data_IF_427214291124
#
_entry.id   IF_427214291124
#
_cell.length_a   1.000
_cell.length_b   1.000
_cell.length_c   1.000
_cell.angle_alpha   90.00
_cell.angle_beta   90.00
_cell.angle_gamma   90.00
#
_symmetry.space_group_name_H-M   'P 1'
#
loop_
_entity.id
_entity.type
_entity.pdbx_description
1 polymer ?
#
# COMPACT_ATOMS: atom_id res chain seq x y z
N UNK A 1 0.23 -15.14 1.11
CA UNK A 1 1.23 -14.53 1.79
C UNK A 1 2.56 -14.81 1.00
N UNK A 2 3.01 -16.06 1.20
CA UNK A 2 4.73 -16.45 0.53
C UNK A 2 4.45 -15.85 -0.47
N UNK A 3 4.10 -15.54 -1.53
CA UNK A 3 4.48 -15.34 -2.99
C UNK A 3 4.95 -13.45 -2.54
N UNK A 4 3.68 -12.74 -2.35
CA UNK A 4 3.81 -11.32 -1.53
C UNK A 4 4.93 -11.52 -0.80
N UNK A 5 5.54 -11.87 -0.04
CA UNK A 5 6.87 -11.79 0.65
C UNK A 5 8.33 -11.73 -0.40
N UNK A 6 8.18 -12.84 -1.49
CA UNK A 6 9.15 -13.10 -2.09
C UNK A 6 9.45 -11.70 -3.48
N UNK A 7 8.08 -11.09 -3.71
CA UNK A 7 7.82 -10.60 -4.65
C UNK A 7 8.44 -9.35 -3.76
N UNK A 8 8.13 -8.93 -2.59
CA UNK A 8 8.79 -7.89 -1.64
C UNK A 8 10.14 -8.28 -1.72
N UNK A 9 10.87 -9.32 -1.16
CA UNK A 9 12.19 -9.59 -1.39
C UNK A 9 12.78 -8.94 -2.77
N UNK A 10 12.28 -9.15 -4.31
CA UNK A 10 12.83 -8.97 -5.19
C UNK A 10 12.35 -7.77 -5.50
N UNK A 11 11.86 -6.87 -5.06
CA UNK A 11 11.46 -5.33 -5.42
C UNK A 11 12.47 -4.76 -4.29
N UNK A 12 13.19 -5.02 -3.78
CA UNK A 12 14.62 -4.18 -3.14
C UNK A 12 15.11 -3.67 -3.95
N UNK A 13 15.22 -4.44 -4.43
CA UNK A 13 16.88 -4.34 -5.58
C UNK A 13 16.05 -2.59 -6.75
N UNK A 14 15.05 -3.09 -7.39
CA UNK A 14 14.40 -2.16 -7.95
C UNK A 14 14.35 -0.93 -7.22
N UNK A 15 13.74 -1.15 -6.16
CA UNK A 15 13.19 0.16 -5.58
C UNK A 15 14.32 0.85 -5.09
N UNK A 16 15.62 0.70 -4.82
CA UNK A 16 16.29 0.94 -4.23
C UNK A 16 17.31 1.79 -5.91
N UNK A 17 17.77 1.40 -6.89
CA UNK A 17 17.66 1.62 -7.91
C UNK A 17 17.15 2.54 -8.22
N UNK A 18 15.49 2.35 -8.38
CA UNK A 18 14.88 3.87 -8.79
C UNK A 18 15.05 5.17 -7.89
N UNK A 19 15.08 5.48 -6.75
CA UNK A 19 14.60 6.13 -5.98
C UNK A 19 16.31 6.63 -5.61
N UNK A 20 17.47 6.30 -6.09
CA UNK A 20 19.01 7.21 -6.19
C UNK A 20 18.94 6.96 -4.21
N UNK A 21 18.85 6.66 -3.40
CA UNK A 21 18.41 6.98 -2.02
C UNK A 21 19.93 6.67 -1.29
N UNK A 22 20.69 7.71 -1.05
CA UNK A 22 21.66 7.48 -0.22
C UNK A 22 21.24 7.08 1.54
N UNK A 23 20.14 6.81 1.56
CA UNK A 23 19.24 6.70 2.71
C UNK A 23 19.88 5.04 3.46
N UNK A 24 20.73 4.77 4.38
CA UNK A 24 20.61 2.90 4.54
C UNK A 24 19.36 1.88 4.06
N UNK A 25 20.06 1.06 3.44
CA UNK A 25 19.75 0.04 2.88
C UNK A 25 18.54 -0.96 4.11
N UNK A 26 17.12 -0.11 4.38
CA UNK A 26 15.94 -0.35 4.82
C UNK A 26 15.17 -1.71 3.80
N UNK A 27 15.73 -2.54 4.41
CA UNK A 27 15.71 -3.96 3.50
C UNK A 27 13.83 -4.00 4.08
N UNK A 28 12.96 -3.46 4.06
CA UNK A 28 11.54 -3.49 3.88
C UNK A 28 10.65 -2.16 3.95
N UNK A 29 11.46 -1.25 3.05
CA UNK A 29 11.22 0.13 2.56
C UNK A 29 10.58 0.02 0.92
N UNK A 30 9.35 -1.23 1.53
CA UNK A 30 8.90 -1.10 0.45
C UNK A 30 7.07 -1.40 0.90
N UNK A 31 6.19 -1.30 -0.25
CA UNK A 31 4.69 -1.17 -0.18
C UNK A 31 4.21 -2.24 -0.25
N UNK A 32 4.77 -3.53 -1.00
CA UNK A 32 4.56 -5.02 -0.59
C UNK A 32 4.87 -5.63 0.36
N UNK A 33 6.04 -5.39 1.43
CA UNK A 33 6.73 -5.74 3.05
C UNK A 33 4.98 -4.59 3.48
N UNK A 34 4.65 -3.61 3.96
CA UNK A 34 3.83 -3.35 4.38
C UNK A 34 2.06 -4.04 3.94
N UNK A 35 2.11 -4.46 3.19
CA UNK A 35 0.94 -5.01 2.64
C UNK A 35 1.26 -6.56 3.39
N UNK A 36 2.15 -7.21 2.92
CA UNK A 36 2.23 -8.42 3.82
C UNK A 36 1.99 -8.52 4.96
N UNK A 37 2.36 -7.44 5.97
CA UNK A 37 2.24 -7.35 7.43
C UNK A 37 1.34 -6.95 7.51
N UNK A 38 0.41 -6.48 7.21
CA UNK A 38 -1.07 -5.86 7.02
C UNK A 38 -1.69 -7.60 6.79
N UNK A 39 -1.46 -8.23 5.98
CA UNK A 39 -2.30 -9.44 5.45
C UNK A 39 -2.49 -10.07 7.01
N UNK A 40 -0.64 -10.96 6.96
CA UNK A 40 -0.23 -11.15 8.80
C UNK A 40 -1.56 -10.83 9.67
N UNK A 41 -1.31 -9.51 9.90
CA UNK A 41 -2.46 -8.70 11.28
C UNK A 41 -4.03 -9.32 10.98
N UNK A 42 -4.77 -9.26 9.72
CA UNK A 42 -5.40 -9.33 9.25
C UNK A 42 -5.71 -11.08 9.71
N UNK A 43 -4.95 -11.95 9.20
CA UNK A 43 -5.01 -13.29 9.34
C UNK A 43 -5.28 -13.76 10.76
N UNK A 44 -4.27 -12.96 11.58
CA UNK A 44 -4.26 -13.35 13.27
C UNK A 44 -5.30 -12.51 13.70
N UNK A 45 -5.91 -11.36 13.35
CA UNK A 45 -7.10 -10.96 13.82
C UNK A 45 -8.63 -12.12 13.49
N UNK A 46 -8.31 -12.81 12.27
CA UNK A 46 -9.52 -13.29 12.08
C UNK A 46 -9.10 -14.67 12.98
N UNK A 47 -7.96 -14.90 13.84
CA UNK A 47 -7.97 -16.59 14.30
C UNK A 47 -7.82 -16.09 15.74
N UNK A 48 -7.59 -14.93 16.43
CA UNK A 48 -7.63 -14.45 17.62
C UNK A 48 -7.66 -12.94 17.75
N UNK A 49 -9.21 -12.86 17.60
CA UNK A 49 -10.11 -11.91 17.43
C UNK A 49 -10.62 -10.68 18.59
N UNK A 50 -9.96 -11.59 20.03
CA UNK A 50 -9.89 -10.98 21.34
C UNK A 50 -8.67 -10.03 21.72
N UNK A 51 -8.10 -10.74 20.85
CA UNK A 51 -6.52 -9.62 21.01
C UNK A 51 -6.07 -9.07 19.22
N UNK A 52 -7.16 -8.58 18.75
CA UNK A 52 -7.25 -7.96 17.86
C UNK A 52 -6.29 -6.07 17.62
N UNK A 53 -6.51 -5.41 18.50
CA UNK A 53 -5.73 -4.43 18.90
C UNK A 53 -4.15 -4.26 19.48
N UNK A 54 -3.90 -5.83 19.92
CA UNK A 54 -2.37 -6.28 20.25
C UNK A 54 -1.87 -6.30 18.87
N UNK A 55 -2.39 -7.31 17.58
CA UNK A 55 -2.07 -7.41 16.41
C UNK A 55 -2.11 -6.15 15.43
N UNK A 56 -2.72 -4.82 15.88
CA UNK A 56 -2.44 -3.69 15.31
C UNK A 56 -1.67 -3.10 15.45
N UNK A 57 -1.13 -2.79 16.72
CA UNK A 57 -0.02 -1.55 17.21
C UNK A 57 0.75 -2.89 17.11
N UNK A 58 1.45 -4.25 16.75
CA UNK A 58 2.54 -5.02 16.91
C UNK A 58 2.99 -4.43 15.26
N UNK A 59 1.57 -4.62 14.27
CA UNK A 59 2.03 -4.49 13.06
C UNK A 59 2.67 -3.28 12.38
N UNK A 60 1.73 -2.14 13.38
CA UNK A 60 2.34 -1.17 13.10
C UNK A 60 3.58 -0.18 13.38
N UNK A 61 4.07 -1.15 14.93
CA UNK A 61 5.71 -1.21 15.10
C UNK A 61 6.39 -1.62 14.31
N UNK A 62 5.40 -2.84 13.38
CA UNK A 62 6.42 -4.00 12.46
C UNK A 62 6.86 -2.94 10.73
N UNK A 63 5.82 -2.13 11.01
CA UNK A 63 5.96 -1.27 9.85
C UNK A 63 6.32 -0.03 9.98
N UNK A 64 6.52 0.61 10.92
CA UNK A 64 7.23 1.80 11.22
C UNK A 64 7.86 2.32 10.22
N UNK A 65 9.34 1.29 9.84
CA UNK A 65 10.26 2.21 9.28
C UNK A 65 10.15 1.30 7.59
N UNK A 66 8.79 1.50 7.46
CA UNK A 66 8.46 1.14 6.23
C UNK A 66 7.69 2.35 5.10
N UNK A 67 7.58 1.51 3.74
CA UNK A 67 6.94 2.99 2.93
C UNK A 67 5.70 3.84 3.28
N UNK A 68 4.97 3.30 3.70
CA UNK A 68 3.78 4.00 4.20
C UNK A 68 3.82 4.08 5.84
N UNK A 69 5.05 3.39 6.87
CA UNK A 69 4.71 3.15 7.89
C UNK A 69 3.11 2.93 8.64
N UNK A 70 3.08 3.18 9.59
CA UNK A 70 1.62 3.17 10.42
C UNK A 70 1.00 3.70 9.82
N UNK A 71 0.38 4.17 9.18
CA UNK A 71 -0.52 4.76 8.15
C UNK A 71 -0.85 3.80 7.08
N UNK A 72 -0.49 2.77 6.25
CA UNK A 72 -0.27 1.86 5.50
C UNK A 72 -1.01 0.69 6.43
N UNK A 73 -0.50 0.71 7.55
CA UNK A 73 -1.09 -0.34 8.69
C UNK A 73 -2.51 -0.44 9.02
N UNK A 74 -2.42 0.74 9.49
CA UNK A 74 -4.06 0.99 10.30
C UNK A 74 -5.20 1.73 9.01
N UNK A 75 -4.98 1.79 7.55
CA UNK A 75 -5.44 1.56 6.18
C UNK A 75 -5.71 0.54 6.27
N UNK A 76 -5.24 -0.26 5.96
CA UNK A 76 -5.45 -2.16 5.77
C UNK A 76 -6.46 -2.61 7.00
N UNK A 77 -6.29 -2.28 7.99
CA UNK A 77 -7.13 -2.39 9.27
C UNK A 77 -8.71 -1.90 8.97
N UNK A 78 -8.39 -0.35 8.86
CA UNK A 78 -9.90 0.22 8.52
C UNK A 78 -10.50 -0.34 7.46
N UNK A 79 -9.62 -0.89 6.17
CA UNK A 79 -10.58 -1.18 5.05
C UNK A 79 -11.35 -2.49 5.43
N UNK A 80 -10.50 -3.55 6.21
CA UNK A 80 -11.19 -4.52 6.68
C UNK A 80 -12.61 -4.64 7.71
N UNK A 81 -12.87 -3.30 8.09
CA UNK A 81 -14.14 -3.62 8.53
C UNK A 81 -15.11 -3.27 7.63
N UNK A 82 -16.23 -4.52 8.01
CA UNK A 82 -17.29 -4.42 6.85
C UNK A 82 -18.44 -3.17 7.06
N UNK A 83 -18.47 -3.07 5.36
CA UNK A 83 -19.86 -1.75 5.14
C UNK A 83 -19.58 0.10 5.59
N UNK A 84 -18.50 0.08 4.80
CA UNK A 84 -18.09 1.60 4.94
C UNK A 84 -17.85 2.25 3.37
N UNK A 85 -18.42 2.05 2.39
CA UNK A 85 -17.77 2.29 1.08
C UNK A 85 -17.89 3.96 0.93
N UNK A 86 -19.10 4.42 1.90
CA UNK A 86 -19.23 6.12 2.75
C UNK A 86 -18.04 7.02 2.95
N UNK A 87 -17.45 6.25 3.73
CA UNK A 87 -16.32 6.17 4.44
C UNK A 87 -15.03 6.59 4.12
N UNK A 88 -14.58 5.38 3.00
CA UNK A 88 -13.83 5.20 1.89
C UNK A 88 -13.70 6.47 0.84
N UNK A 89 -15.35 6.71 -0.02
CA UNK A 89 -15.23 7.50 -0.47
C UNK A 89 -14.86 9.05 0.10
N UNK A 90 -15.42 9.41 1.36
CA UNK A 90 -15.46 10.23 2.29
C UNK A 90 -13.85 10.54 2.47
N UNK A 91 -13.42 9.55 2.94
CA UNK A 91 -11.55 9.77 3.10
C UNK A 91 -10.71 10.27 2.11
N UNK A 92 -11.44 9.24 0.97
CA UNK A 92 -10.19 9.81 -0.46
C UNK A 92 -10.97 11.23 -1.21
N UNK A 93 -11.99 11.90 -0.75
CA UNK A 93 -12.35 12.88 -0.84
C UNK A 93 -11.32 14.09 0.46
N UNK A 94 -11.33 14.17 1.44
CA UNK A 94 -11.08 15.00 2.11
C UNK A 94 -9.13 15.02 2.25
N UNK A 95 -9.28 13.70 2.14
CA UNK A 95 -7.55 13.36 2.77
C UNK A 95 -6.50 13.95 1.91
N UNK A 96 -7.04 14.25 0.97
CA UNK A 96 -6.19 14.86 -0.55
C UNK A 96 -6.23 16.67 -0.44
N UNK A 97 -7.11 16.76 0.28
CA UNK A 97 -7.67 18.82 0.31
C UNK A 97 -6.83 18.71 1.97
N UNK A 98 -7.19 17.98 2.93
CA UNK A 98 -6.50 18.48 4.10
C UNK A 98 -5.02 18.34 4.02
N UNK A 99 -4.78 17.43 3.51
CA UNK A 99 -3.04 16.95 2.75
C UNK A 99 -2.55 18.32 2.31
N UNK A 100 -3.25 18.87 1.41
CA UNK A 100 -2.82 19.84 0.08
C UNK A 100 -2.61 20.93 1.34
N UNK A 101 -3.80 22.10 2.08
CA UNK A 101 -3.54 22.87 3.15
C UNK A 101 -2.52 22.41 3.78
N UNK A 102 -2.38 21.23 4.31
CA UNK A 102 -1.07 20.99 5.12
C UNK A 102 0.02 21.47 4.64
N UNK A 103 0.88 21.12 3.60
CA UNK A 103 2.14 20.77 2.92
C UNK A 103 2.18 22.26 2.05
N UNK A 104 1.18 23.02 2.15
CA UNK A 104 1.38 24.35 0.77
C UNK A 104 2.07 23.71 -0.74
N UNK A 105 2.56 22.46 -0.45
CA UNK A 105 3.55 22.31 -1.55
C UNK A 105 2.42 21.60 -2.80
N UNK A 106 2.65 22.51 -4.32
CA UNK A 106 2.09 22.30 -5.28
C UNK A 106 2.20 20.79 -6.15
N UNK A 107 3.65 20.53 -5.68
CA UNK A 107 4.23 19.02 -6.15
C UNK A 107 3.45 17.58 -5.25
N UNK A 108 2.47 18.17 -4.08
CA UNK A 108 1.66 16.89 -3.75
C UNK A 108 -0.05 16.89 -4.28
N UNK A 109 0.33 17.52 -5.76
CA UNK A 109 -1.12 17.16 -6.44
C UNK A 109 -1.69 15.71 -6.61
N UNK A 110 -0.48 14.68 -6.37
CA UNK A 110 -0.83 13.60 -6.52
C UNK A 110 -2.13 13.19 -5.82
N UNK A 111 -1.72 13.28 -4.55
CA UNK A 111 -2.73 12.66 -3.65
C UNK A 111 -3.96 13.17 -3.75
N UNK A 112 -4.43 14.38 -5.37
CA UNK A 112 -5.79 14.34 -5.74
C UNK A 112 -6.21 13.22 -6.38
N UNK A 113 -5.10 12.14 -7.14
CA UNK A 113 -5.44 11.10 -7.91
C UNK A 113 -6.55 10.27 -6.97
N UNK A 114 -6.29 10.24 -5.46
CA UNK A 114 -7.13 9.15 -4.66
C UNK A 114 -8.22 9.80 -4.84
N UNK A 115 -8.87 10.97 -5.47
CA UNK A 115 -10.38 11.09 -5.72
C UNK A 115 -11.07 10.02 -6.78
N UNK A 116 -10.28 9.68 -7.56
CA UNK A 116 -10.13 8.69 -8.78
C UNK A 116 -10.63 7.39 -8.41
N UNK A 117 -10.26 6.94 -6.63
CA UNK A 117 -10.51 6.26 -6.24
C UNK A 117 -12.54 5.73 -6.04
N UNK A 118 -12.83 6.70 -5.77
CA UNK A 118 -14.33 7.09 -5.48
C UNK A 118 -15.52 6.19 -5.77
N UNK A 119 -15.51 6.37 -7.30
CA UNK A 119 -15.95 5.45 -8.39
C UNK A 119 -15.97 4.03 -8.18
N UNK A 120 -14.59 3.84 -7.89
CA UNK A 120 -14.18 2.53 -7.73
C UNK A 120 -15.07 1.78 -6.04
N UNK A 121 -14.90 2.56 -5.37
CA UNK A 121 -15.96 1.71 -4.45
C UNK A 121 -17.27 1.79 -4.37
N UNK A 122 -17.71 2.43 -5.14
CA UNK A 122 -19.11 2.50 -5.23
C UNK A 122 -19.54 1.66 -7.24
N UNK A 123 -18.48 0.97 -7.40
CA UNK A 123 -18.79 0.04 -8.74
C UNK A 123 -18.48 -1.38 -8.01
N UNK A 124 -17.47 -1.12 -7.07
CA UNK A 124 -17.00 -2.09 -6.33
C UNK A 124 -18.33 -3.62 -5.49
N UNK A 125 -18.31 -4.49 -6.00
CA UNK A 125 -20.00 -5.17 -5.74
C UNK A 125 -19.00 -6.35 -4.84
N UNK A 126 -18.30 -6.23 -3.87
CA UNK A 126 -17.68 -7.44 -3.21
C UNK A 126 -17.14 -8.41 -3.74
N UNK A 127 -17.76 -9.16 -5.21
CA UNK A 127 -17.07 -9.93 -5.76
C UNK A 127 -16.13 -10.37 -6.31
N UNK A 128 -15.23 -11.65 -6.34
CA UNK A 128 -13.78 -11.85 -6.48
C UNK A 128 -13.66 -11.67 -8.15
N UNK A 129 -13.10 -10.69 -8.75
CA UNK A 129 -13.09 -10.54 -10.18
C UNK A 129 -12.26 -11.98 -10.70
N UNK A 130 -11.95 -11.83 -11.98
CA UNK A 130 -11.00 -12.83 -12.80
C UNK A 130 -9.75 -13.06 -11.45
N UNK A 131 -9.29 -14.61 -11.39
CA UNK A 131 -8.65 -14.50 -10.15
C UNK A 131 -7.59 -15.76 -11.47
N UNK A 132 -7.36 -15.26 -12.65
CA UNK A 132 -6.24 -16.51 -13.32
C UNK A 132 -4.65 -16.81 -12.71
N UNK A 133 -3.65 -17.31 -12.98
CA UNK A 133 -2.35 -17.73 -12.54
C UNK A 133 -1.91 -16.46 -13.12
N UNK A 134 -1.61 -15.89 -14.19
CA UNK A 134 -1.16 -15.21 -14.35
C UNK A 134 -1.34 -13.35 -13.76
N UNK A 135 -2.87 -13.23 -13.62
CA UNK A 135 -3.24 -12.40 -13.60
C UNK A 135 -2.54 -12.13 -11.56
N UNK A 136 -2.60 -12.70 -11.54
CA UNK A 136 -1.90 -12.70 -9.48
C UNK A 136 -0.13 -12.69 -9.72
N UNK A 137 0.27 -13.33 -10.89
CA UNK A 137 2.01 -12.90 -11.04
C UNK A 137 1.88 -11.76 -11.62
N UNK A 138 1.03 -10.67 -12.62
CA UNK A 138 1.24 -10.14 -13.19
C UNK A 138 1.18 -9.17 -12.11
N UNK A 139 0.32 -8.82 -11.25
CA UNK A 139 0.04 -8.00 -10.30
C UNK A 139 1.37 -7.49 -8.93
N UNK A 140 1.67 -8.72 -8.71
CA UNK A 140 3.25 -9.22 -7.68
C UNK A 140 4.08 -8.42 -8.74
N UNK A 141 4.73 -8.45 -9.95
CA UNK A 141 4.96 -8.27 -11.00
C UNK A 141 5.56 -6.73 -11.26
N UNK A 142 4.30 -6.09 -11.61
CA UNK A 142 4.18 -4.89 -11.92
C UNK A 142 5.17 -3.92 -10.81
N UNK A 143 4.87 -4.31 -9.69
CA UNK A 143 5.34 -2.86 -8.96
C UNK A 143 6.84 -2.94 -8.90
N UNK A 144 7.92 -4.14 -8.80
CA UNK A 144 9.26 -4.13 -9.46
C UNK A 144 9.15 -3.83 -10.88
N UNK A 145 8.66 -3.69 -11.49
CA UNK A 145 8.38 -3.27 -13.03
C UNK A 145 8.55 -1.95 -13.16
N UNK A 146 6.87 -1.59 -12.77
CA UNK A 146 7.07 0.18 -12.94
C UNK A 146 8.39 1.12 -12.57
N UNK A 147 9.31 0.35 -11.58
CA UNK A 147 10.05 1.16 -10.55
C UNK A 147 10.84 1.26 -11.89
N UNK A 148 11.66 0.02 -12.40
CA UNK A 148 12.74 0.08 -13.10
C UNK A 148 12.13 1.19 -14.72
N UNK A 149 10.76 0.97 -14.86
CA UNK A 149 10.52 1.69 -16.06
C UNK A 149 10.81 3.41 -16.04
N UNK A 150 10.32 3.50 -14.69
CA UNK A 150 10.48 4.99 -14.75
C UNK A 150 12.23 5.47 -14.53
N UNK A 151 12.91 4.60 -13.45
CA UNK A 151 14.25 4.60 -13.66
C UNK A 151 14.99 4.30 -15.12
N UNK A 152 14.74 4.11 -15.75
CA UNK A 152 14.99 4.17 -17.15
C UNK A 152 14.17 5.06 -17.92
N UNK A 153 13.08 5.83 -17.80
CA UNK A 153 12.38 7.01 -18.82
C UNK A 153 13.96 8.57 -17.79
N UNK A 154 13.58 7.98 -16.42
CA UNK A 154 14.90 9.75 -15.58
C UNK A 154 16.29 9.32 -15.94
N UNK A 155 16.89 8.35 -16.53
CA UNK A 155 17.97 8.16 -17.21
C UNK A 155 18.37 9.10 -18.88
N UNK A 156 16.85 9.28 -19.22
CA UNK A 156 17.34 9.43 -20.74
C UNK A 156 16.56 11.10 -20.91
N UNK A 157 16.11 11.54 -20.26
CA UNK A 157 15.72 12.75 -19.92
C UNK A 157 16.34 13.70 -18.98
#
# INVERSE_FOLDING_TARGET
LLRMLLYALLAIYPFHFALRSNQDLYLFNNVLFTLAVGLLMLMAIDKWGKLKYLFVVAASIITLFSDWGISGTLIIYLMSLKNKKEFWALFSLLFPIVYFFQTSRWMDLTYLGLIFTVPLFYLYDGTKGYSGKWMKHGFYLYYPLHLLVIKLISLII
#
